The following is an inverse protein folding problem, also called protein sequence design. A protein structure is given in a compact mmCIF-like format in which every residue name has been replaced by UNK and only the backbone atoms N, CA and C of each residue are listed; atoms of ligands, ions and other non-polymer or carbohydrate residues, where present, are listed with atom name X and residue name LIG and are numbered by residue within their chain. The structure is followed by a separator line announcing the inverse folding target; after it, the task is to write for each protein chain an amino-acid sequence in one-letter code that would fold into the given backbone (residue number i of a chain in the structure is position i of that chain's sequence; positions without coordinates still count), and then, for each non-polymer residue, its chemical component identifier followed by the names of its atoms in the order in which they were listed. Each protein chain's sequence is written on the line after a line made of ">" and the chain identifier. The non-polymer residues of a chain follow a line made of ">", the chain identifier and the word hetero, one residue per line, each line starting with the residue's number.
data_IF_955837434783
#
_entry.id   IF_955837434783
#
_cell.length_a   1.000
_cell.length_b   1.000
_cell.length_c   1.000
_cell.angle_alpha   90.00
_cell.angle_beta   90.00
_cell.angle_gamma   90.00
#
_symmetry.space_group_name_H-M   'P 1'
#
loop_
_entity.id
_entity.type
_entity.pdbx_description
1 polymer ?
#
# COMPACT_ATOMS: atom_id res chain seq x y z
N UNK A 1 -48.61 -58.71 6.82
CA UNK A 1 -46.88 -58.42 6.78
C UNK A 1 -46.41 -57.05 6.51
N UNK A 2 -46.55 -56.54 7.46
CA UNK A 2 -45.87 -55.14 7.62
C UNK A 2 -44.73 -54.95 7.40
N UNK A 3 -44.01 -54.83 6.07
CA UNK A 3 -42.78 -54.47 6.33
C UNK A 3 -42.20 -52.84 6.71
N UNK A 4 -41.68 -52.83 8.17
CA UNK A 4 -40.95 -51.98 8.82
C UNK A 4 -39.97 -50.61 7.92
N UNK A 5 -40.47 -49.74 6.66
CA UNK A 5 -39.33 -49.15 5.93
C UNK A 5 -38.30 -48.65 7.47
N UNK A 6 -37.25 -48.26 7.66
CA UNK A 6 -36.61 -47.99 8.24
C UNK A 6 -36.08 -46.65 7.67
N UNK A 7 -36.27 -45.40 7.91
CA UNK A 7 -36.11 -43.82 7.55
C UNK A 7 -34.29 -44.35 8.35
N UNK A 8 -33.74 -44.15 7.46
CA UNK A 8 -32.58 -43.58 7.49
C UNK A 8 -32.33 -42.10 7.76
N UNK A 9 -32.27 -41.38 8.65
CA UNK A 9 -32.48 -39.81 8.74
C UNK A 9 -30.45 -39.85 8.69
N UNK A 10 -30.00 -39.37 7.61
CA UNK A 10 -28.93 -38.97 7.69
C UNK A 10 -28.72 -37.14 8.13
N UNK A 11 -27.85 -37.18 9.11
CA UNK A 11 -27.79 -35.90 9.58
C UNK A 11 -26.43 -35.59 8.81
N UNK A 12 -26.64 -34.61 8.19
CA UNK A 12 -25.87 -33.61 7.48
C UNK A 12 -25.04 -32.61 8.53
N UNK A 13 -23.57 -33.36 9.02
CA UNK A 13 -22.99 -32.17 9.72
C UNK A 13 -22.37 -31.41 8.69
N UNK A 14 -23.05 -30.30 9.00
CA UNK A 14 -21.96 -28.64 8.14
C UNK A 14 -21.06 -28.26 9.42
N UNK A 15 -20.02 -29.45 8.59
CA UNK A 15 -18.85 -28.60 9.17
C UNK A 15 -18.46 -26.69 8.88
N UNK A 16 -19.19 -26.12 10.01
CA UNK A 16 -18.64 -24.70 9.33
C UNK A 16 -16.69 -24.87 9.88
N UNK A 17 -16.21 -25.10 8.97
CA UNK A 17 -14.86 -24.42 9.11
C UNK A 17 -14.71 -23.17 9.46
N UNK A 18 -13.80 -22.71 10.91
CA UNK A 18 -13.40 -21.02 10.77
C UNK A 18 -12.93 -20.65 9.58
N UNK A 19 -13.29 -19.71 9.05
CA UNK A 19 -12.37 -18.92 7.74
C UNK A 19 -11.42 -17.74 8.32
N UNK A 20 -10.22 -18.51 8.75
CA UNK A 20 -9.77 -17.79 8.56
C UNK A 20 -8.64 -17.64 7.35
N UNK A 21 -9.70 -16.78 6.23
CA UNK A 21 -9.09 -16.54 5.19
C UNK A 21 -7.81 -15.96 5.51
N UNK A 22 -6.52 -16.20 4.82
CA UNK A 22 -5.31 -15.19 4.89
C UNK A 22 -5.70 -13.38 4.61
N UNK A 23 -5.14 -12.87 5.72
CA UNK A 23 -4.99 -11.16 5.48
C UNK A 23 -5.07 -10.67 3.80
N UNK A 24 -6.04 -10.15 3.71
CA UNK A 24 -5.46 -9.91 2.20
C UNK A 24 -3.84 -9.13 2.38
N UNK A 25 -3.31 -9.28 2.00
CA UNK A 25 -1.65 -8.60 1.92
C UNK A 25 -1.91 -7.53 0.60
N UNK A 26 -1.29 -6.57 1.03
CA UNK A 26 -1.46 -6.14 -0.41
C UNK A 26 -0.45 -5.97 -0.93
N UNK A 27 -0.33 -5.94 -2.48
CA UNK A 27 0.45 -6.63 -3.47
C UNK A 27 1.07 -5.47 -3.67
N UNK A 28 2.05 -4.56 -3.12
CA UNK A 28 2.90 -3.82 -2.80
C UNK A 28 3.95 -3.72 -4.52
N UNK A 29 3.76 -5.09 -5.02
CA UNK A 29 5.06 -4.67 -6.64
C UNK A 29 5.91 -5.22 -6.93
N UNK A 30 7.29 -4.47 -7.03
CA UNK A 30 8.20 -4.07 -7.01
C UNK A 30 8.47 -2.85 -6.21
N UNK A 31 9.35 -3.10 -5.29
CA UNK A 31 9.39 -2.06 -3.90
C UNK A 31 10.46 -1.09 -4.33
N UNK A 32 10.43 0.12 -4.63
CA UNK A 32 11.58 1.13 -4.72
C UNK A 32 11.97 1.92 -3.19
N UNK A 33 13.12 2.01 -2.89
CA UNK A 33 13.17 2.75 -2.09
C UNK A 33 13.13 4.24 -1.86
N UNK A 34 12.80 5.01 -0.87
CA UNK A 34 12.42 6.62 -0.84
C UNK A 34 13.61 7.38 -1.39
N UNK A 35 14.67 6.97 -1.60
CA UNK A 35 15.86 7.85 -2.11
C UNK A 35 15.52 7.78 -3.55
N UNK A 36 15.27 6.46 -3.76
CA UNK A 36 15.14 6.13 -5.36
C UNK A 36 14.59 7.97 -6.18
N UNK A 37 15.52 8.12 -7.16
CA UNK A 37 15.70 8.94 -8.28
C UNK A 37 14.51 8.83 -9.14
N UNK A 38 14.52 7.47 -10.22
CA UNK A 38 14.00 6.96 -11.06
C UNK A 38 13.49 5.86 -10.89
N UNK A 39 12.63 6.08 -11.52
CA UNK A 39 11.58 4.03 -10.91
C UNK A 39 11.20 3.82 -12.45
N UNK A 40 12.01 2.35 -13.07
CA UNK A 40 11.80 2.30 -14.36
C UNK A 40 10.98 1.01 -14.07
N UNK A 41 9.58 1.36 -15.20
CA UNK A 41 8.98 -0.37 -14.40
C UNK A 41 8.08 -0.43 -15.85
N UNK A 42 7.77 -1.69 -16.01
CA UNK A 42 6.89 -2.31 -16.85
C UNK A 42 5.25 -1.61 -17.16
N UNK A 43 4.87 -1.71 -18.46
CA UNK A 43 3.41 -1.56 -18.38
C UNK A 43 2.62 -3.02 -17.98
N UNK A 44 1.89 -2.24 -17.12
CA UNK A 44 0.69 -3.06 -16.34
C UNK A 44 1.11 -3.54 -15.07
N UNK A 45 2.67 -3.24 -15.07
CA UNK A 45 3.23 -3.73 -13.64
C UNK A 45 2.89 -3.24 -12.63
N UNK A 46 2.69 -3.56 -11.32
CA UNK A 46 2.74 -3.22 -9.74
C UNK A 46 3.77 -2.51 -9.18
N UNK A 47 4.00 -1.70 -8.74
CA UNK A 47 4.88 -1.22 -8.39
C UNK A 47 4.84 -0.04 -7.13
N UNK A 48 5.94 -0.42 -6.19
CA UNK A 48 5.70 0.74 -4.96
C UNK A 48 6.68 1.62 -4.46
N UNK A 49 6.58 3.13 -3.53
CA UNK A 49 7.40 3.51 -2.82
C UNK A 49 7.12 3.06 -1.67
N UNK A 50 8.69 2.74 -0.76
CA UNK A 50 8.58 2.44 0.34
C UNK A 50 9.11 3.25 1.30
N UNK A 51 8.77 4.09 2.38
CA UNK A 51 9.34 4.56 3.85
C UNK A 51 8.90 4.28 4.79
N UNK A 52 10.13 4.04 5.49
CA UNK A 52 10.16 3.35 6.91
C UNK A 52 9.95 4.67 7.37
N UNK A 53 8.73 4.63 8.06
CA UNK A 53 8.28 5.65 9.57
C UNK A 53 8.97 5.87 10.73
N UNK A 54 9.45 7.00 11.22
CA UNK A 54 9.76 7.24 12.53
C UNK A 54 8.95 7.60 13.38
N UNK A 55 8.40 7.44 14.05
CA UNK A 55 7.70 7.35 15.67
C UNK A 55 7.26 8.83 16.01
N UNK A 56 6.81 10.29 15.02
CA UNK A 56 6.89 11.54 15.34
C UNK A 56 5.19 12.21 14.39
N UNK A 57 4.42 12.14 15.85
CA UNK A 57 3.16 12.20 15.49
C UNK A 57 2.77 13.59 14.87
N UNK A 58 1.60 13.47 13.93
CA UNK A 58 1.52 14.49 13.12
C UNK A 58 2.79 14.64 11.93
N UNK A 59 3.47 13.95 11.97
CA UNK A 59 4.26 13.69 10.26
C UNK A 59 3.91 12.89 9.20
N UNK A 60 3.08 13.35 7.93
CA UNK A 60 2.74 12.70 7.06
C UNK A 60 3.91 12.83 5.81
N UNK A 61 3.21 11.60 4.67
CA UNK A 61 3.86 11.31 3.48
C UNK A 61 2.65 11.49 2.71
N UNK A 62 2.65 12.84 1.69
CA UNK A 62 1.90 12.83 0.86
C UNK A 62 2.21 12.99 -1.03
N UNK A 63 1.46 12.48 -1.40
CA UNK A 63 1.67 13.15 -2.88
C UNK A 63 0.72 14.43 -3.12
N UNK A 64 1.80 15.49 -3.38
CA UNK A 64 1.78 16.84 -4.13
C UNK A 64 1.79 17.29 -5.49
N UNK A 65 1.63 18.46 -5.79
CA UNK A 65 2.13 18.65 -7.13
C UNK A 65 3.47 18.68 -7.72
N UNK A 66 4.08 18.07 -8.54
CA UNK A 66 3.55 17.44 -9.44
C UNK A 66 2.93 16.34 -9.68
N UNK A 67 1.95 15.59 -9.82
CA UNK A 67 1.36 15.05 -9.50
C UNK A 67 1.21 13.45 -10.95
N UNK A 68 1.70 12.37 -10.98
CA UNK A 68 1.96 11.45 -11.94
C UNK A 68 0.74 11.68 -13.25
N UNK A 69 1.02 12.08 -14.57
CA UNK A 69 -0.26 11.39 -15.66
C UNK A 69 -0.61 10.43 -15.35
N UNK A 70 -1.95 10.37 -14.68
CA UNK A 70 -2.92 9.11 -14.58
C UNK A 70 -2.56 8.19 -16.13
N UNK A 71 -2.64 8.52 -17.18
CA UNK A 71 -2.49 7.57 -18.05
C UNK A 71 -1.03 7.24 -18.47
N UNK A 72 -0.46 7.12 -17.50
CA UNK A 72 1.54 6.64 -17.29
C UNK A 72 1.03 5.90 -16.24
N UNK A 73 1.10 6.16 -15.19
CA UNK A 73 0.98 5.98 -13.32
C UNK A 73 -0.19 6.27 -12.89
N UNK A 74 -0.71 5.29 -12.05
CA UNK A 74 -2.06 5.26 -11.27
C UNK A 74 -1.60 4.95 -9.56
N UNK A 75 -1.88 6.10 -9.37
CA UNK A 75 -2.07 5.47 -7.22
C UNK A 75 -3.19 4.76 -7.06
N UNK A 76 -3.18 3.84 -6.60
CA UNK A 76 -4.08 2.66 -5.97
C UNK A 76 -4.28 2.18 -5.08
N UNK A 77 -3.38 2.67 -4.03
CA UNK A 77 -3.49 2.61 -2.61
C UNK A 77 -2.06 3.12 -2.17
N UNK A 78 -2.72 3.30 -0.88
CA UNK A 78 -1.69 3.67 0.48
C UNK A 78 -1.76 2.55 1.69
N UNK A 79 -0.47 1.57 2.02
CA UNK A 79 -0.57 0.81 2.77
C UNK A 79 0.53 1.34 4.04
N UNK A 80 -0.04 1.33 5.21
CA UNK A 80 0.55 1.91 5.73
C UNK A 80 1.04 0.42 7.11
N UNK A 81 2.05 -0.44 7.16
CA UNK A 81 2.42 -1.30 8.14
C UNK A 81 2.73 -0.72 9.29
N UNK A 82 1.97 -0.92 10.23
CA UNK A 82 2.24 -0.50 11.99
C UNK A 82 3.56 -1.25 12.25
N UNK A 83 4.39 -0.40 12.48
CA UNK A 83 5.36 -0.72 14.11
C UNK A 83 5.31 -1.44 14.50
N UNK A 84 6.50 -2.71 15.20
CA UNK A 84 6.65 -3.70 16.32
C UNK A 84 6.73 -2.78 17.66
N UNK A 85 5.04 -2.79 18.13
CA UNK A 85 5.54 -2.15 19.84
C UNK A 85 6.08 -2.19 21.05
N UNK A 86 6.98 -3.78 20.64
CA UNK A 86 8.32 -4.04 21.21
C UNK A 86 9.55 -3.42 20.71
N UNK A 87 9.43 -2.38 19.87
CA UNK A 87 10.48 -1.45 19.64
C UNK A 87 10.57 -0.31 19.30
N UNK A 88 11.13 0.53 20.66
CA UNK A 88 11.21 2.07 20.49
C UNK A 88 11.43 2.38 19.41
N UNK A 89 10.82 3.53 18.66
CA UNK A 89 11.52 4.47 17.51
C UNK A 89 10.83 3.62 16.06
N UNK A 90 10.06 2.71 16.23
CA UNK A 90 9.68 1.74 15.24
C UNK A 90 8.10 2.62 14.58
N UNK A 91 7.98 3.34 13.74
CA UNK A 91 6.67 4.14 13.22
C UNK A 91 6.10 2.90 12.39
N UNK A 92 6.78 2.01 11.76
CA UNK A 92 6.00 1.15 10.96
C UNK A 92 6.74 1.42 9.67
N UNK A 93 5.87 0.67 8.74
CA UNK A 93 6.34 1.06 7.31
C UNK A 93 4.92 2.02 6.39
N UNK A 94 5.46 2.49 5.20
CA UNK A 94 4.35 2.95 4.47
C UNK A 94 4.79 2.30 2.91
N UNK A 95 3.53 2.40 2.41
CA UNK A 95 3.84 1.66 0.54
C UNK A 95 2.77 2.77 -0.02
N UNK A 96 3.55 3.57 -0.87
CA UNK A 96 3.00 3.85 -1.54
C UNK A 96 2.42 3.37 -3.20
N UNK A 97 1.38 2.75 -3.33
CA UNK A 97 1.12 1.70 -4.75
C UNK A 97 0.62 1.96 -5.88
N UNK A 98 1.16 1.69 -6.89
CA UNK A 98 1.38 2.22 -7.97
C UNK A 98 0.49 1.17 -9.06
N UNK A 99 -0.10 1.55 -10.48
CA UNK A 99 0.04 0.63 -10.99
C UNK A 99 0.68 1.42 -12.38
N UNK A 100 1.75 0.89 -13.15
CA UNK A 100 1.99 1.25 -14.73
C UNK A 100 0.96 0.99 -15.60
N UNK A 101 -0.08 2.19 -15.45
CA UNK A 101 -1.03 2.39 -17.06
C UNK A 101 -0.52 2.51 -18.12
N UNK A 102 0.34 3.41 -18.51
CA UNK A 102 0.56 3.28 -19.93
C UNK A 102 2.12 3.96 -19.98
N UNK A 103 2.36 3.17 -21.47
CA UNK A 103 4.11 3.62 -21.61
C UNK A 103 4.42 4.90 -21.41
N UNK A 104 5.28 5.79 -20.60
CA UNK A 104 5.70 6.81 -21.01
C UNK A 104 6.53 7.63 -20.07
N UNK A 105 6.68 8.40 -19.54
CA UNK A 105 7.65 8.87 -18.15
C UNK A 105 6.85 10.06 -17.84
N UNK A 106 6.52 10.26 -16.38
CA UNK A 106 5.77 11.24 -15.48
C UNK A 106 6.48 11.10 -14.11
N UNK A 107 6.21 12.35 -13.63
CA UNK A 107 6.71 13.00 -12.59
C UNK A 107 6.22 12.66 -10.63
N UNK A 108 6.15 12.14 -9.70
CA UNK A 108 5.50 12.16 -8.70
C UNK A 108 6.32 12.86 -7.99
N UNK A 109 5.89 14.37 -6.83
CA UNK A 109 6.21 14.59 -6.45
C UNK A 109 5.56 14.47 -4.76
N UNK A 110 6.25 14.01 -3.45
CA UNK A 110 5.67 13.33 -2.38
C UNK A 110 6.48 14.42 -1.49
N UNK A 111 5.70 15.06 -0.24
CA UNK A 111 6.01 16.12 0.55
C UNK A 111 6.13 14.97 1.74
N UNK A 112 6.87 15.50 2.53
CA UNK A 112 6.87 14.89 3.99
C UNK A 112 7.32 16.12 5.21
N UNK A 113 5.91 16.36 5.89
CA UNK A 113 5.39 17.53 6.39
C UNK A 113 4.77 17.41 7.97
N UNK A 114 5.00 17.88 8.41
CA UNK A 114 4.18 17.95 9.85
C UNK A 114 2.65 18.73 9.62
N UNK A 115 1.88 18.49 10.36
CA UNK A 115 0.47 18.74 9.99
C UNK A 115 0.25 20.02 11.12
N UNK A 116 -0.58 21.70 10.33
CA UNK A 116 -0.53 21.52 9.03
C UNK A 116 0.18 21.23 7.95
N UNK A 117 0.67 20.99 6.86
CA UNK A 117 1.50 20.64 5.95
C UNK A 117 1.76 22.23 5.25
N UNK A 118 3.21 22.91 5.29
CA UNK A 118 2.94 24.42 4.49
C UNK A 118 2.91 25.13 5.90
N UNK A 119 2.77 25.06 7.13
CA UNK A 119 2.30 26.00 8.15
C UNK A 119 3.93 26.69 8.31
N UNK A 120 4.02 28.08 9.22
CA UNK A 120 5.45 28.27 9.29
C UNK A 120 5.88 27.52 10.33
N UNK A 121 5.40 26.80 11.68
CA UNK A 121 5.25 25.63 12.38
C UNK A 121 6.78 24.78 11.65
N UNK A 122 6.48 24.06 10.36
CA UNK A 122 6.55 23.21 9.97
C UNK A 122 8.52 23.51 10.06
N UNK A 123 8.99 23.23 11.31
CA UNK A 123 10.67 22.92 10.87
C UNK A 123 11.62 22.61 10.28
N UNK A 124 10.65 21.46 9.34
CA UNK A 124 11.34 20.36 8.67
C UNK A 124 10.09 19.88 8.15
N UNK A 125 10.38 20.38 6.61
CA UNK A 125 9.87 20.00 5.23
C UNK A 125 11.03 19.23 4.27
N UNK A 126 10.47 18.27 3.91
CA UNK A 126 11.15 17.28 2.74
C UNK A 126 10.28 17.04 1.85
N UNK A 127 10.73 17.77 0.20
CA UNK A 127 9.60 17.36 -0.95
C UNK A 127 10.89 16.46 -2.16
N UNK A 128 10.67 15.96 -2.18
CA UNK A 128 11.20 14.68 -3.02
C UNK A 128 10.37 14.60 -4.51
N UNK A 129 10.91 14.27 -5.66
CA UNK A 129 10.59 13.91 -7.30
C UNK A 129 11.36 12.99 -7.37
N UNK A 130 10.26 11.73 -7.99
CA UNK A 130 10.52 10.68 -8.67
C UNK A 130 9.97 10.69 -10.01
N UNK A 131 11.03 10.20 -10.62
CA UNK A 131 10.95 10.54 -12.35
C UNK A 131 10.36 8.50 -12.78
N UNK A 132 9.29 8.75 -12.77
CA UNK A 132 8.67 7.41 -13.42
C UNK A 132 8.49 7.14 -15.17
N UNK A 133 9.40 6.05 -15.20
CA UNK A 133 9.22 5.86 -16.74
C UNK A 133 8.57 4.21 -16.56
N UNK A 134 7.88 4.53 -17.86
CA UNK A 134 6.90 2.81 -18.07
C UNK A 134 7.31 2.52 -19.40
N UNK A 135 7.79 1.54 -19.73
CA UNK A 135 8.38 0.80 -20.90
C UNK A 135 7.28 -0.60 -21.59
#
# INVERSE_FOLDING_TARGET
>A
MAGARAVRASVLVVLVAPVWGPRWQVNHGEVFASDAREVAVRHGQVFSLHWELAVDPGRYHRPVAPRPDPGVAVLTGVDEVPGDPGHLGDGGELYLVFRAEGRGTTELTVDNCREPCGGSADGFRERRTYRIVVR
#
